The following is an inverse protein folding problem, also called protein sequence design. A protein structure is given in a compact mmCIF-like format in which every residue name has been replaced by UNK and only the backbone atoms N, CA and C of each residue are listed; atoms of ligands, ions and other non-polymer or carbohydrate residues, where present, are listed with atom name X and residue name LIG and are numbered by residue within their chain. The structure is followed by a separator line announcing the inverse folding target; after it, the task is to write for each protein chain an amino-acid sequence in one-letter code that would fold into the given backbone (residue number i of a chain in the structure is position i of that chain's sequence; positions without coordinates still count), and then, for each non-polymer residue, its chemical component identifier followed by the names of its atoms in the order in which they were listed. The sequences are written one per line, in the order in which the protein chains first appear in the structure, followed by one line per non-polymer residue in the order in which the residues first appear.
data_IF_076023526350
#
_entry.id   IF_076023526350
#
_cell.length_a   1.000
_cell.length_b   1.000
_cell.length_c   1.000
_cell.angle_alpha   90.00
_cell.angle_beta   90.00
_cell.angle_gamma   90.00
#
_symmetry.space_group_name_H-M   'P 1'
#
loop_
_entity.id
_entity.type
_entity.pdbx_description
1 polymer ?
#
# COMPACT_ATOMS: atom_id res chain seq x y z
N UNK A 1 25.68 65.71 -19.21
CA UNK A 1 25.25 65.06 -19.86
C UNK A 1 24.08 63.65 -19.43
N UNK A 2 23.38 63.98 -20.65
CA UNK A 2 21.86 63.20 -20.68
C UNK A 2 21.44 62.37 -19.04
N UNK A 3 19.71 62.63 -19.18
CA UNK A 3 18.54 62.16 -18.54
C UNK A 3 18.42 60.91 -18.95
N UNK A 4 17.81 59.93 -18.58
CA UNK A 4 16.98 58.41 -18.97
C UNK A 4 16.44 58.14 -17.76
N UNK A 5 15.47 58.30 -16.94
CA UNK A 5 13.84 57.58 -17.10
C UNK A 5 13.83 56.57 -16.09
N UNK A 6 12.77 56.17 -15.32
CA UNK A 6 12.76 55.76 -14.62
C UNK A 6 11.84 54.33 -15.40
N UNK A 7 12.30 53.07 -15.16
CA UNK A 7 10.89 52.05 -15.53
C UNK A 7 10.81 51.15 -14.56
N UNK A 8 9.14 50.89 -13.82
CA UNK A 8 8.90 49.89 -12.76
C UNK A 8 8.61 48.90 -13.96
N UNK A 9 9.46 47.55 -13.57
CA UNK A 9 8.76 46.16 -14.03
C UNK A 9 9.05 45.38 -12.89
N UNK A 10 7.31 45.49 -12.53
CA UNK A 10 6.30 44.20 -11.96
C UNK A 10 6.71 42.63 -12.63
N UNK A 11 7.62 41.78 -12.73
CA UNK A 11 7.65 40.61 -13.35
C UNK A 11 6.16 39.77 -12.64
N UNK A 12 5.10 39.81 -12.45
CA UNK A 12 4.03 38.97 -11.96
C UNK A 12 4.15 37.58 -13.08
N UNK A 13 4.43 36.46 -12.33
CA UNK A 13 4.47 35.61 -13.21
C UNK A 13 3.67 34.62 -12.66
N UNK A 14 1.95 34.84 -12.74
CA UNK A 14 0.83 33.86 -12.79
C UNK A 14 1.21 32.51 -13.51
N UNK A 15 1.74 31.67 -12.89
CA UNK A 15 1.81 30.23 -13.44
C UNK A 15 -0.35 30.25 -13.46
N UNK A 16 -0.70 29.98 -14.29
CA UNK A 16 -2.09 29.67 -14.29
C UNK A 16 -2.47 28.53 -14.93
N UNK A 17 -2.09 27.52 -13.16
CA UNK A 17 -2.67 26.28 -13.43
C UNK A 17 -3.81 26.33 -14.04
N UNK A 18 -4.32 25.96 -15.24
CA UNK A 18 -5.63 25.76 -15.49
C UNK A 18 -5.69 24.54 -14.93
N UNK A 19 -7.10 25.04 -14.04
CA UNK A 19 -7.45 23.97 -13.25
C UNK A 19 -9.04 23.51 -14.25
N UNK A 20 -9.05 22.11 -14.82
CA UNK A 20 -9.39 22.29 -15.78
C UNK A 20 -10.53 21.04 -14.81
N UNK A 21 -11.63 22.38 -14.09
CA UNK A 21 -12.97 21.53 -13.55
C UNK A 21 -13.66 20.93 -14.00
N UNK A 22 -13.27 19.46 -14.86
CA UNK A 22 -14.06 18.79 -15.50
C UNK A 22 -15.73 17.72 -14.41
N UNK A 23 -16.18 18.44 -14.12
CA UNK A 23 -17.35 17.93 -13.42
C UNK A 23 -18.32 17.83 -14.18
N UNK A 24 -18.60 16.15 -14.48
CA UNK A 24 -19.52 15.01 -13.85
C UNK A 24 -19.24 13.55 -14.28
N UNK A 25 -19.68 12.77 -13.24
CA UNK A 25 -20.50 11.36 -12.99
C UNK A 25 -18.87 10.51 -12.58
N UNK A 26 -19.49 9.85 -11.84
CA UNK A 26 -19.30 8.67 -11.49
C UNK A 26 -17.60 7.85 -11.01
N UNK A 27 -17.60 7.65 -9.55
CA UNK A 27 -17.07 6.71 -8.76
C UNK A 27 -16.99 5.25 -10.04
N UNK A 28 -16.17 5.87 -11.04
CA UNK A 28 -15.83 3.95 -11.72
C UNK A 28 -14.56 3.67 -11.32
N UNK A 29 -14.87 2.63 -9.80
CA UNK A 29 -13.40 1.78 -10.39
C UNK A 29 -12.91 1.85 -11.68
N UNK A 30 -11.43 2.36 -11.79
CA UNK A 30 -10.78 1.67 -12.97
C UNK A 30 -11.43 0.05 -13.34
N UNK A 31 -11.99 -0.09 -13.99
CA UNK A 31 -12.52 -1.55 -14.53
C UNK A 31 -11.63 -1.72 -14.94
N UNK A 32 -10.43 -2.23 -14.01
CA UNK A 32 -9.77 -3.27 -14.83
C UNK A 32 -10.36 -4.92 -14.64
N UNK A 33 -10.45 -4.80 -16.65
CA UNK A 33 -10.91 -6.34 -16.35
C UNK A 33 -10.69 -7.44 -15.49
N UNK A 34 -11.82 -7.90 -15.20
CA UNK A 34 -11.90 -9.18 -13.78
C UNK A 34 -11.19 -10.62 -14.53
N UNK A 35 -10.29 -10.62 -15.80
CA UNK A 35 -9.76 -11.26 -16.46
C UNK A 35 -8.29 -11.35 -16.45
N UNK A 36 -7.60 -9.96 -16.13
CA UNK A 36 -6.03 -10.02 -15.91
C UNK A 36 -5.21 -10.05 -14.78
N UNK A 37 -4.91 -11.20 -14.43
CA UNK A 37 -4.67 -11.68 -13.21
C UNK A 37 -2.70 -12.34 -13.41
N UNK A 38 -1.83 -10.80 -13.05
CA UNK A 38 -0.60 -11.04 -13.40
C UNK A 38 0.08 -11.59 -12.01
N UNK A 39 1.39 -12.16 -12.19
CA UNK A 39 2.02 -12.17 -11.24
C UNK A 39 3.54 -11.72 -11.05
N UNK A 40 3.72 -11.21 -10.12
CA UNK A 40 5.15 -10.26 -9.70
C UNK A 40 5.90 -10.49 -8.85
N UNK A 41 7.23 -11.19 -9.44
CA UNK A 41 8.29 -11.25 -8.07
C UNK A 41 8.77 -10.46 -6.81
N UNK A 42 8.27 -10.53 -5.71
CA UNK A 42 8.63 -9.78 -4.67
C UNK A 42 10.37 -10.15 -4.47
N UNK A 43 10.57 -10.37 -3.03
CA UNK A 43 11.95 -10.99 -3.26
C UNK A 43 11.93 -12.37 -3.11
N UNK A 44 11.04 -13.52 -2.40
CA UNK A 44 11.07 -14.66 -2.83
C UNK A 44 9.76 -15.46 -3.16
N UNK A 45 9.21 -14.40 -2.98
CA UNK A 45 7.18 -14.96 -2.93
C UNK A 45 6.79 -14.10 -4.39
N UNK A 46 5.68 -14.55 -4.65
CA UNK A 46 5.15 -13.74 -6.08
C UNK A 46 3.98 -13.04 -5.20
N UNK A 47 3.27 -12.22 -5.68
CA UNK A 47 1.86 -11.30 -5.81
C UNK A 47 1.06 -11.16 -6.98
N UNK A 48 -0.30 -11.92 -6.68
CA UNK A 48 -1.41 -11.29 -8.01
C UNK A 48 -1.60 -9.94 -7.92
N UNK A 49 -1.35 -9.54 -9.07
CA UNK A 49 -2.10 -8.45 -9.66
C UNK A 49 -3.27 -8.25 -10.15
N UNK A 50 -4.40 -7.40 -9.81
CA UNK A 50 -5.10 -7.35 -11.11
C UNK A 50 -4.85 -6.50 -12.44
N UNK A 51 -3.96 -6.34 -12.47
CA UNK A 51 -3.21 -5.13 -13.91
C UNK A 51 -2.54 -5.65 -15.20
N UNK A 52 -2.95 -5.38 -16.00
CA UNK A 52 -2.13 -5.78 -17.10
C UNK A 52 -0.94 -4.92 -17.50
N UNK A 53 0.45 -5.42 -17.38
CA UNK A 53 1.47 -5.34 -17.51
C UNK A 53 2.01 -4.37 -18.45
N UNK A 54 1.35 -4.47 -19.49
CA UNK A 54 2.13 -3.68 -21.10
C UNK A 54 1.62 -2.16 -20.43
N UNK A 55 0.44 -2.07 -19.53
CA UNK A 55 -0.01 -0.63 -19.29
C UNK A 55 0.11 0.10 -17.51
N UNK A 56 1.24 -0.27 -17.09
CA UNK A 56 1.62 -0.33 -15.70
C UNK A 56 3.18 -0.28 -15.96
N UNK A 57 3.76 0.35 -15.00
CA UNK A 57 4.90 0.69 -15.03
C UNK A 57 5.63 -0.01 -13.28
N UNK A 58 6.82 -1.08 -13.56
CA UNK A 58 6.75 -1.82 -11.99
C UNK A 58 8.46 -0.99 -11.53
N UNK A 59 7.87 0.14 -10.26
CA UNK A 59 9.27 0.39 -9.69
C UNK A 59 9.61 -0.15 -8.78
N UNK A 60 10.95 -0.53 -8.66
CA UNK A 60 11.42 -1.54 -7.38
C UNK A 60 12.07 -1.22 -6.60
N UNK A 61 12.31 -1.21 -5.09
CA UNK A 61 12.93 -0.14 -4.67
C UNK A 61 13.45 -1.66 -3.24
N UNK A 62 15.02 -1.33 -3.23
CA UNK A 62 15.44 -3.01 -2.23
C UNK A 62 15.96 -2.08 -1.21
N UNK A 63 15.91 -2.72 0.00
CA UNK A 63 16.87 -2.28 1.03
C UNK A 63 17.39 -3.28 2.18
N UNK A 64 18.22 -4.04 1.73
CA UNK A 64 18.68 -5.15 2.55
C UNK A 64 18.14 -6.66 2.30
N UNK A 65 17.39 -6.51 3.47
CA UNK A 65 16.23 -8.09 3.40
C UNK A 65 14.59 -7.36 2.92
N UNK A 66 14.84 -6.36 2.34
CA UNK A 66 13.42 -5.77 2.31
C UNK A 66 13.29 -5.19 0.75
N UNK A 67 12.42 -5.47 0.06
CA UNK A 67 11.76 -4.90 -1.12
C UNK A 67 10.55 -4.23 -0.99
N UNK A 68 10.55 -3.39 -1.72
CA UNK A 68 8.95 -2.81 -2.15
C UNK A 68 8.97 -2.70 -3.70
N UNK A 69 7.84 -2.90 -3.90
CA UNK A 69 7.25 -2.61 -5.31
C UNK A 69 5.83 -1.64 -5.41
N UNK A 70 6.09 -1.01 -6.30
CA UNK A 70 5.18 0.42 -6.65
C UNK A 70 4.71 0.09 -8.19
N UNK A 71 3.27 -0.07 -8.13
CA UNK A 71 3.02 -0.06 -9.85
C UNK A 71 2.07 1.32 -10.03
N UNK A 72 3.42 1.93 -10.65
CA UNK A 72 2.13 2.94 -11.79
C UNK A 72 1.67 3.00 -12.60
N UNK A 73 1.15 3.91 -13.10
CA UNK A 73 -0.36 4.16 -14.21
C UNK A 73 1.06 4.56 -15.43
N UNK A 74 1.21 4.05 -16.56
CA UNK A 74 2.76 4.34 -17.71
C UNK A 74 2.09 5.80 -17.80
N UNK A 75 0.73 6.20 -18.41
CA UNK A 75 0.37 7.41 -18.95
C UNK A 75 0.56 8.52 -18.09
N UNK A 76 -0.08 8.90 -16.39
CA UNK A 76 0.15 9.22 -15.79
C UNK A 76 1.24 9.20 -14.78
N UNK A 77 2.13 8.52 -14.66
CA UNK A 77 2.82 8.26 -13.06
C UNK A 77 2.05 7.97 -12.14
N UNK A 78 0.95 8.12 -11.69
CA UNK A 78 0.04 8.02 -10.69
C UNK A 78 0.51 6.77 -10.29
N UNK A 79 0.62 6.66 -8.98
CA UNK A 79 0.58 5.24 -7.90
C UNK A 79 -0.58 4.51 -7.74
N UNK A 80 -0.37 3.27 -7.90
CA UNK A 80 -1.74 2.41 -8.47
C UNK A 80 -2.11 2.06 -6.69
N UNK A 81 -0.69 0.96 -6.49
CA UNK A 81 -0.52 -0.12 -5.83
C UNK A 81 0.60 0.13 -5.51
N UNK A 82 1.27 -0.46 -3.84
CA UNK A 82 2.27 -0.83 -3.83
C UNK A 82 2.45 -2.20 -2.44
N UNK A 83 3.19 -3.00 -2.75
CA UNK A 83 3.38 -4.21 -2.51
C UNK A 83 5.16 -4.06 -1.83
N UNK A 84 4.77 -4.75 -0.65
CA UNK A 84 6.63 -5.04 0.01
C UNK A 84 6.33 -6.64 0.60
N UNK A 85 7.73 -6.98 0.96
CA UNK A 85 8.02 -7.89 1.51
C UNK A 85 9.24 -7.67 2.00
N UNK A 86 9.85 -8.73 3.11
CA UNK A 86 10.92 -7.87 4.28
C UNK A 86 10.96 -9.80 4.73
N UNK A 87 11.77 -10.19 4.64
CA UNK A 87 12.73 -11.65 4.81
C UNK A 87 13.53 -11.69 5.52
N UNK A 88 13.42 -12.61 6.87
CA UNK A 88 14.53 -12.49 8.06
C UNK A 88 13.80 -14.19 8.35
N UNK A 89 15.23 -14.88 8.81
CA UNK A 89 15.69 -16.05 9.42
C UNK A 89 14.54 -16.04 10.77
N UNK A 90 14.01 -17.32 11.25
CA UNK A 90 13.46 -17.54 12.00
C UNK A 90 14.63 -18.09 13.23
N UNK A 91 14.65 -16.86 13.97
CA UNK A 91 15.75 -16.91 15.15
C UNK A 91 14.69 -17.76 15.89
N UNK A 92 15.04 -18.78 16.19
CA UNK A 92 14.38 -19.96 17.31
C UNK A 92 15.74 -19.56 18.30
N UNK A 93 15.05 -19.45 19.60
CA UNK A 93 15.88 -18.73 21.12
C UNK A 93 16.57 -20.10 21.27
N UNK A 94 16.92 -21.24 20.33
CA UNK A 94 17.60 -22.19 20.70
C UNK A 94 18.61 -22.22 19.54
N UNK A 95 19.44 -21.92 20.46
CA UNK A 95 20.90 -21.83 19.76
C UNK A 95 21.98 -20.89 20.04
N UNK A 96 22.24 -20.59 21.78
CA UNK A 96 23.92 -19.76 21.35
C UNK A 96 24.76 -20.67 22.24
N UNK A 97 24.81 -21.90 21.58
CA UNK A 97 26.12 -23.11 21.22
C UNK A 97 25.85 -24.34 20.69
N UNK A 98 26.42 -24.38 19.68
CA UNK A 98 26.90 -25.80 18.91
C UNK A 98 25.68 -26.68 18.32
N UNK A 99 24.80 -26.21 17.53
CA UNK A 99 24.15 -27.37 16.78
C UNK A 99 24.96 -26.90 15.05
N UNK A 100 25.22 -27.73 14.22
CA UNK A 100 25.27 -28.61 13.09
C UNK A 100 24.27 -28.69 12.34
N UNK A 101 23.47 -27.81 12.08
CA UNK A 101 22.47 -28.06 10.71
C UNK A 101 22.94 -29.01 9.94
N UNK A 102 22.24 -30.12 10.18
CA UNK A 102 22.29 -30.73 8.90
C UNK A 102 22.24 -30.11 7.55
N UNK A 103 23.25 -30.70 6.65
CA UNK A 103 23.26 -30.09 5.34
C UNK A 103 22.01 -30.62 4.20
N UNK A 104 21.30 -30.92 4.85
CA UNK A 104 20.13 -31.98 4.70
C UNK A 104 18.35 -31.30 4.86
N UNK A 105 18.82 -30.53 6.15
CA UNK A 105 17.52 -29.97 6.46
C UNK A 105 16.96 -28.69 6.03
N UNK A 106 15.95 -28.98 5.92
CA UNK A 106 15.16 -27.25 5.44
C UNK A 106 15.28 -25.67 6.47
N UNK A 107 14.63 -24.92 5.77
CA UNK A 107 15.40 -23.48 6.08
C UNK A 107 13.34 -22.89 6.56
N UNK A 108 13.70 -22.25 7.95
CA UNK A 108 12.38 -21.66 8.42
C UNK A 108 12.74 -19.81 8.07
N UNK A 109 12.10 -19.39 7.29
CA UNK A 109 12.19 -18.05 7.64
C UNK A 109 10.61 -17.32 7.75
N UNK A 110 10.42 -16.07 7.99
CA UNK A 110 9.77 -15.43 8.72
C UNK A 110 9.51 -13.75 7.61
N UNK A 111 8.26 -13.91 6.71
CA UNK A 111 8.30 -12.90 5.29
C UNK A 111 7.18 -12.43 6.32
N UNK A 112 7.18 -11.20 6.13
CA UNK A 112 6.55 -9.84 6.38
C UNK A 112 6.33 -8.98 5.05
N UNK A 113 5.08 -9.63 4.40
CA UNK A 113 4.47 -9.05 3.48
C UNK A 113 3.27 -7.82 3.77
N UNK A 114 3.07 -7.15 2.53
CA UNK A 114 1.92 -6.08 2.46
C UNK A 114 1.62 -5.40 1.24
N UNK A 115 0.12 -5.03 1.59
CA UNK A 115 0.02 -4.54 0.27
C UNK A 115 -0.63 -2.64 0.77
N UNK A 116 -0.45 -1.72 0.35
CA UNK A 116 -0.86 -0.61 0.60
C UNK A 116 -1.96 -0.29 -0.06
N UNK A 117 -2.55 0.94 0.30
CA UNK A 117 -3.63 1.90 -0.39
C UNK A 117 -3.22 2.80 0.03
N UNK A 118 -3.45 4.21 -0.80
CA UNK A 118 -3.74 5.62 -0.87
C UNK A 118 -4.75 6.10 -1.01
N UNK A 119 -5.23 7.10 0.13
CA UNK A 119 -6.79 7.50 0.23
C UNK A 119 -6.26 9.24 0.36
N UNK A 120 -6.07 9.55 -0.03
CA UNK A 120 -5.28 11.16 -0.95
C UNK A 120 -3.69 11.52 0.01
N UNK A 121 -3.11 11.74 1.05
CA UNK A 121 -2.39 11.87 2.15
C UNK A 121 -2.16 10.74 3.05
N UNK A 122 -3.42 9.60 3.42
CA UNK A 122 -3.57 8.63 4.50
C UNK A 122 -2.75 7.70 3.37
N UNK A 123 -2.10 7.07 3.54
CA UNK A 123 -1.63 5.73 3.33
C UNK A 123 -1.99 4.48 4.67
N UNK A 124 -2.68 3.60 3.96
CA UNK A 124 -3.45 2.48 4.94
C UNK A 124 -2.26 1.50 4.74
N UNK A 125 -1.75 0.61 5.21
CA UNK A 125 -0.63 -1.13 5.23
C UNK A 125 -1.72 -1.81 5.77
N UNK A 126 -1.89 -3.16 5.33
CA UNK A 126 -2.49 -4.31 5.56
C UNK A 126 -1.34 -5.54 5.23
N UNK A 127 -0.65 -5.80 6.49
CA UNK A 127 0.39 -6.89 6.86
C UNK A 127 -0.47 -8.54 7.13
N UNK A 128 0.71 -9.38 6.25
CA UNK A 128 0.50 -10.94 6.46
C UNK A 128 1.88 -10.98 6.95
N UNK A 129 2.32 -11.70 8.26
CA UNK A 129 3.43 -12.53 8.23
C UNK A 129 3.31 -13.86 8.47
N UNK A 130 4.23 -14.48 7.46
CA UNK A 130 4.58 -15.56 7.48
C UNK A 130 5.58 -16.36 8.11
N UNK A 131 5.42 -17.75 8.06
CA UNK A 131 6.19 -18.32 8.33
C UNK A 131 6.69 -19.84 6.73
N UNK A 132 7.79 -19.81 6.92
CA UNK A 132 7.99 -20.63 5.04
C UNK A 132 8.76 -21.03 5.39
N UNK A 133 8.75 -22.15 4.85
CA UNK A 133 9.52 -23.42 4.97
C UNK A 133 10.54 -23.64 3.38
N UNK A 134 11.28 -23.66 3.42
CA UNK A 134 12.56 -24.29 2.22
C UNK A 134 13.67 -25.28 2.19
N UNK A 135 13.11 -26.16 1.47
CA UNK A 135 14.21 -27.17 0.88
C UNK A 135 14.64 -27.23 -0.60
N UNK A 136 15.56 -26.98 -0.86
CA UNK A 136 15.91 -26.93 -2.54
C UNK A 136 15.31 -26.40 -3.20
N UNK A 137 14.27 -26.26 -4.05
CA UNK A 137 13.23 -25.86 -4.98
C UNK A 137 12.18 -26.17 -4.24
N UNK A 138 11.38 -26.83 -3.00
CA UNK A 138 10.61 -27.15 -2.87
C UNK A 138 10.57 -25.70 -1.37
N UNK A 139 9.78 -24.89 -1.50
CA UNK A 139 8.76 -23.91 -0.61
C UNK A 139 7.11 -24.20 -0.50
N UNK A 140 7.25 -23.80 0.90
CA UNK A 140 5.92 -24.10 1.55
C UNK A 140 5.33 -22.96 2.44
N UNK A 141 4.26 -22.24 2.63
CA UNK A 141 4.00 -20.85 3.77
C UNK A 141 3.35 -22.55 4.88
N UNK A 142 3.82 -22.49 6.01
CA UNK A 142 4.18 -23.69 6.81
C UNK A 142 2.63 -22.83 8.13
N UNK A 143 2.85 -21.31 8.37
CA UNK A 143 1.71 -20.73 8.97
C UNK A 143 1.21 -19.45 8.82
N UNK A 144 0.34 -18.74 8.96
CA UNK A 144 0.40 -17.17 9.27
C UNK A 144 0.68 -17.15 10.78
N UNK A 145 1.38 -16.08 11.10
CA UNK A 145 1.41 -15.94 12.16
C UNK A 145 1.02 -14.74 12.97
N UNK A 146 0.75 -13.66 12.07
CA UNK A 146 -0.28 -12.55 12.43
C UNK A 146 -0.83 -11.72 10.68
N UNK A 147 -1.89 -11.31 11.02
CA UNK A 147 -2.44 -10.00 10.19
C UNK A 147 -3.11 -9.09 10.62
N UNK A 148 -2.70 -8.09 10.34
CA UNK A 148 -3.34 -6.08 10.96
C UNK A 148 -2.84 -5.54 10.19
N UNK A 149 -3.73 -4.22 10.65
CA UNK A 149 -3.39 -3.15 9.56
C UNK A 149 -2.33 -1.61 10.77
N UNK A 150 -1.86 -1.28 9.88
CA UNK A 150 -1.24 -0.14 10.09
C UNK A 150 -1.54 1.07 9.34
N UNK A 151 -1.10 2.80 10.03
CA UNK A 151 -0.76 3.83 9.25
C UNK A 151 0.32 3.65 8.84
N UNK A 152 0.47 3.94 7.23
CA UNK A 152 1.71 3.77 6.93
C UNK A 152 2.28 4.95 6.41
N UNK A 153 1.77 6.06 6.59
CA UNK A 153 1.88 7.64 6.62
C UNK A 153 1.01 8.30 7.75
N UNK A 154 1.79 9.51 8.04
CA UNK A 154 2.18 10.26 9.34
C UNK A 154 0.50 11.04 8.87
N UNK A 155 0.05 11.71 9.46
CA UNK A 155 -0.91 12.99 9.61
C UNK A 155 -1.98 13.40 10.49
N UNK A 156 -3.08 14.21 10.01
CA UNK A 156 -3.95 14.27 11.24
C UNK A 156 -5.18 12.66 10.69
N UNK A 157 -4.85 12.02 10.55
CA UNK A 157 -5.71 10.41 10.57
C UNK A 157 -5.46 9.22 11.22
N UNK A 158 -6.26 8.26 11.22
CA UNK A 158 -6.17 7.42 12.05
C UNK A 158 -6.82 6.25 11.28
N UNK A 159 -6.48 4.87 11.47
CA UNK A 159 -7.17 3.68 11.15
C UNK A 159 -8.09 3.25 12.71
N UNK A 160 -8.86 3.31 12.26
CA UNK A 160 -10.27 2.54 13.03
C UNK A 160 -10.98 1.42 12.69
N UNK A 161 -11.51 0.42 13.44
CA UNK A 161 -12.44 -0.96 13.07
C UNK A 161 -12.12 -1.87 12.61
N UNK A 162 -10.63 -2.02 12.31
CA UNK A 162 -9.81 -2.20 12.30
C UNK A 162 -10.12 -3.90 12.16
N UNK A 163 -10.21 -4.67 10.86
CA UNK A 163 -10.31 -6.49 11.01
C UNK A 163 -9.30 -6.67 9.53
N UNK A 164 -9.04 -8.06 9.88
CA UNK A 164 -8.06 -8.97 9.18
C UNK A 164 -8.32 -10.25 9.13
N UNK A 165 -8.01 -11.28 8.21
CA UNK A 165 -8.19 -12.33 8.11
C UNK A 165 -6.99 -12.57 7.05
N UNK A 166 -6.09 -13.82 6.95
CA UNK A 166 -5.47 -14.69 6.17
C UNK A 166 -5.65 -15.89 5.78
N UNK A 167 -6.07 -16.51 4.84
CA UNK A 167 -6.76 -18.29 4.71
C UNK A 167 -5.63 -18.40 3.72
N UNK A 168 -5.79 -19.85 3.54
CA UNK A 168 -5.26 -20.93 2.77
C UNK A 168 -5.83 -21.06 1.85
N UNK A 169 -5.52 -20.45 0.30
CA UNK A 169 -6.07 -20.95 -1.10
C UNK A 169 -6.69 -22.58 -1.14
N UNK A 170 -5.77 -23.43 -0.79
CA UNK A 170 -5.84 -24.68 -0.82
C UNK A 170 -6.29 -25.69 -0.22
N UNK A 171 -6.79 -24.58 1.34
CA UNK A 171 -7.93 -25.12 2.14
C UNK A 171 -7.43 -25.45 3.74
N UNK A 172 -6.25 -25.58 3.61
CA UNK A 172 -5.25 -26.05 4.53
C UNK A 172 -3.76 -25.46 4.70
N UNK A 173 -2.94 -25.14 5.98
CA UNK A 173 -1.72 -25.30 6.39
C UNK A 173 -1.19 -26.54 6.33
N UNK A 174 -0.08 -26.95 5.75
CA UNK A 174 0.89 -26.01 4.91
C UNK A 174 0.29 -25.55 3.46
N UNK A 175 0.57 -24.84 3.16
CA UNK A 175 -0.19 -24.54 1.77
C UNK A 175 0.89 -23.71 0.67
N UNK A 176 1.00 -23.56 -0.37
CA UNK A 176 1.76 -22.89 -1.98
C UNK A 176 0.82 -21.35 -2.00
N UNK A 177 -0.14 -21.06 -1.45
CA UNK A 177 -0.97 -20.13 -2.24
C UNK A 177 -1.57 -19.50 -0.57
N UNK A 178 -1.86 -18.22 -0.39
CA UNK A 178 -2.65 -17.67 0.58
C UNK A 178 -3.82 -16.35 -0.10
N UNK A 179 -4.59 -15.89 0.63
CA UNK A 179 -5.41 -14.25 0.23
C UNK A 179 -5.19 -13.78 1.97
N UNK A 180 -5.14 -12.72 1.75
CA UNK A 180 -5.23 -11.96 2.85
C UNK A 180 -6.08 -10.76 2.70
N UNK A 181 -7.15 -10.88 3.37
CA UNK A 181 -8.73 -9.46 3.83
C UNK A 181 -8.48 -8.69 4.55
N UNK A 182 -8.96 -7.33 4.44
CA UNK A 182 -9.03 -6.81 4.85
C UNK A 182 -9.86 -5.27 5.19
N UNK A 183 -10.91 -5.11 6.10
CA UNK A 183 -11.41 -3.90 6.10
C UNK A 183 -11.00 -2.83 7.15
N UNK A 184 -11.19 -1.54 6.89
CA UNK A 184 -10.85 -0.98 8.13
C UNK A 184 -11.75 0.50 7.70
N UNK A 185 -11.81 1.61 8.69
CA UNK A 185 -12.34 2.74 8.22
C UNK A 185 -11.33 3.94 8.41
N UNK A 186 -11.08 4.95 7.19
CA UNK A 186 -9.87 5.84 7.59
C UNK A 186 -10.73 7.03 8.65
N UNK A 187 -10.01 7.68 9.82
CA UNK A 187 -10.73 8.54 10.03
C UNK A 187 -9.87 9.57 10.38
N UNK A 188 -9.92 10.80 9.57
CA UNK A 188 -9.48 12.29 9.66
C UNK A 188 -10.30 13.06 10.50
N UNK A 189 -9.62 14.01 11.10
CA UNK A 189 -9.28 15.46 12.32
C UNK A 189 -9.07 16.46 11.23
N UNK A 190 -9.76 17.48 10.92
CA UNK A 190 -9.68 18.28 10.22
C UNK A 190 -10.18 19.76 10.61
N UNK A 191 -10.40 20.97 10.12
CA UNK A 191 -10.79 22.35 10.07
C UNK A 191 -11.15 22.75 9.10
N UNK A 192 -12.17 23.92 8.80
CA UNK A 192 -12.59 24.89 7.80
C UNK A 192 -11.08 25.52 7.56
N UNK A 193 -10.08 25.99 7.81
CA UNK A 193 -8.77 26.43 7.79
C UNK A 193 -7.61 25.63 7.13
N UNK A 194 -8.14 24.35 6.87
CA UNK A 194 -6.93 23.32 6.60
C UNK A 194 -7.27 23.22 5.18
N UNK A 195 -6.33 23.51 4.05
CA UNK A 195 -6.03 23.34 2.85
C UNK A 195 -5.22 22.00 2.39
N UNK A 196 -5.13 22.02 0.45
CA UNK A 196 -4.63 20.76 0.03
C UNK A 196 -5.28 19.25 0.73
N UNK A 197 -3.98 18.38 0.92
CA UNK A 197 -4.51 17.33 0.69
C UNK A 197 -5.67 16.70 2.57
N UNK A 198 -5.75 17.41 2.96
CA UNK A 198 -6.39 17.31 4.21
C UNK A 198 -8.12 18.35 4.26
N UNK A 199 -8.12 18.68 2.92
CA UNK A 199 -8.96 19.69 3.32
C UNK A 199 -10.18 18.99 3.63
N UNK A 200 -11.31 19.80 3.69
CA UNK A 200 -12.82 19.10 3.85
C UNK A 200 -13.12 18.79 2.01
N UNK A 201 -13.13 19.63 1.55
CA UNK A 201 -13.73 19.17 0.17
C UNK A 201 -12.75 18.70 -0.91
N UNK A 202 -11.07 18.73 -0.63
CA UNK A 202 -10.71 17.25 -0.74
C UNK A 202 -10.96 15.66 -0.46
N UNK A 203 -11.02 15.85 0.69
CA UNK A 203 -11.49 14.86 1.46
C UNK A 203 -12.64 14.09 0.76
N UNK A 204 -14.10 15.00 0.89
CA UNK A 204 -15.29 14.73 0.72
C UNK A 204 -15.22 14.44 -1.35
N UNK A 205 -14.53 14.66 -2.03
CA UNK A 205 -14.22 14.58 -3.82
C UNK A 205 -13.55 12.87 -3.94
N UNK A 206 -12.41 12.64 -2.61
CA UNK A 206 -12.44 11.59 -2.78
C UNK A 206 -12.94 9.95 -1.99
N UNK A 207 -14.02 10.45 -1.76
CA UNK A 207 -15.23 9.53 -1.07
C UNK A 207 -15.49 9.51 0.85
N UNK A 208 -14.94 10.78 1.06
CA UNK A 208 -15.26 10.58 2.32
C UNK A 208 -16.31 11.58 3.10
N UNK A 209 -16.76 10.83 3.89
CA UNK A 209 -18.12 11.39 4.33
C UNK A 209 -17.80 12.39 5.70
N UNK A 210 -17.94 13.43 6.13
CA UNK A 210 -18.86 13.89 7.89
C UNK A 210 -18.99 13.00 8.83
N UNK A 211 -18.73 12.46 9.67
CA UNK A 211 -19.05 11.72 10.79
C UNK A 211 -19.73 12.77 11.50
N UNK A 212 -19.11 13.73 12.02
CA UNK A 212 -19.41 14.39 13.36
C UNK A 212 -18.54 16.16 13.00
N UNK A 213 -19.32 17.15 13.77
CA UNK A 213 -18.80 18.15 13.95
C UNK A 213 -18.55 18.72 15.21
N UNK A 214 -17.53 18.98 15.58
CA UNK A 214 -17.37 19.35 17.33
C UNK A 214 -16.43 20.97 17.31
N UNK A 215 -16.90 21.79 17.70
CA UNK A 215 -16.11 23.19 17.86
C UNK A 215 -15.09 23.62 16.30
N UNK A 216 -15.95 23.33 15.36
CA UNK A 216 -15.26 23.47 13.99
C UNK A 216 -14.11 22.22 13.89
N UNK A 217 -14.29 21.62 14.51
CA UNK A 217 -13.31 20.62 13.85
C UNK A 217 -14.09 18.68 13.73
N UNK A 218 -13.89 18.86 12.10
CA UNK A 218 -14.66 17.85 11.39
C UNK A 218 -14.15 16.23 11.41
N UNK A 219 -14.77 15.33 11.52
CA UNK A 219 -14.53 14.11 11.95
C UNK A 219 -15.03 13.56 10.88
N UNK A 220 -14.19 13.03 9.33
CA UNK A 220 -14.06 12.64 8.40
C UNK A 220 -14.10 10.75 7.99
N UNK A 221 -14.77 10.38 7.41
CA UNK A 221 -14.59 8.89 7.75
C UNK A 221 -14.53 8.48 6.16
N UNK A 222 -13.91 7.23 5.90
CA UNK A 222 -14.19 6.11 4.81
C UNK A 222 -13.77 4.96 4.84
N UNK A 223 -14.89 3.84 4.22
CA UNK A 223 -14.67 2.88 4.77
C UNK A 223 -13.41 2.57 3.86
N UNK A 224 -12.73 1.33 3.92
CA UNK A 224 -11.51 1.12 2.71
C UNK A 224 -11.43 -0.76 3.31
N UNK A 225 -11.48 -1.42 2.16
CA UNK A 225 -11.16 -2.86 2.17
C UNK A 225 -10.01 -2.89 1.05
N UNK A 226 -9.08 -4.07 1.89
CA UNK A 226 -7.59 -4.64 0.58
C UNK A 226 -7.96 -5.83 0.81
N UNK A 227 -7.70 -6.74 -0.70
CA UNK A 227 -7.73 -8.18 -0.59
C UNK A 227 -5.98 -7.56 -1.54
N UNK A 228 -5.57 -8.99 -1.38
CA UNK A 228 -4.05 -9.50 -2.12
C UNK A 228 -4.18 -11.31 -1.69
N UNK A 229 -3.70 -11.45 -2.92
CA UNK A 229 -2.97 -12.92 -3.04
C UNK A 229 -1.44 -12.94 -3.33
N UNK A 230 -1.16 -14.16 -2.15
CA UNK A 230 0.52 -14.48 -2.29
C UNK A 230 0.58 -15.96 -2.81
N UNK A 231 2.16 -16.48 -3.76
CA UNK A 231 1.79 -17.69 -3.87
C UNK A 231 3.80 -17.92 -3.77
N UNK A 232 4.11 -18.99 -3.04
CA UNK A 232 5.45 -19.28 -3.21
C UNK A 232 5.91 -19.82 -4.81
N UNK A 233 5.25 -19.81 -5.44
CA UNK A 233 5.84 -20.18 -7.00
C UNK A 233 4.02 -19.40 -7.53
#
# INVERSE_FOLDING_TARGET
MKRIVTVLLTLILIFSTTVVFGATDNITSKDYPLHVSNKIKLKDIYVTVPFDLSKVKLERIEKGNSVRVEIRDKSTGELLEAYGEKVEPVITDVEAKNFVFPQNSGIYTTHTIYKERTDGAAVSRLYTVLTIYTYGSFRQIDKVNYTYWVEASSGPWELRDKYAITISRTGSFPTTAIETTGTATIVVTTNATVTGSFSIEYLKSIGFTVSYVNNNVYYLRKNISLTYVYSVY
#
